data_IF_085628234616
#
_entry.id   IF_085628234616
#
_cell.length_a   1.000
_cell.length_b   1.000
_cell.length_c   1.000
_cell.angle_alpha   90.00
_cell.angle_beta   90.00
_cell.angle_gamma   90.00
#
_symmetry.space_group_name_H-M   'P 1'
#
loop_
_entity.id
_entity.type
_entity.pdbx_description
1 polymer ?
#
# COMPACT_ATOMS: atom_id res chain seq x y z
N UNK A 1 14.92 -4.47 -0.84
CA UNK A 1 13.82 -3.48 -0.81
C UNK A 1 13.41 -2.76 0.70
N UNK A 2 13.36 -1.63 0.44
CA UNK A 2 13.19 -0.47 1.77
C UNK A 2 11.79 -1.08 2.46
N UNK A 3 11.76 -0.55 3.61
CA UNK A 3 11.04 -1.53 4.42
C UNK A 3 9.33 -0.51 4.21
N UNK A 4 9.87 0.65 4.26
CA UNK A 4 8.83 1.69 3.93
C UNK A 4 7.88 1.63 2.39
N UNK A 5 8.81 1.04 1.83
CA UNK A 5 8.39 0.52 0.29
C UNK A 5 6.94 -0.75 0.03
N UNK A 6 8.05 -1.77 1.13
CA UNK A 6 7.29 -2.92 1.39
C UNK A 6 5.92 -2.71 2.25
N UNK A 7 5.46 -1.62 2.82
CA UNK A 7 4.56 -1.06 3.46
C UNK A 7 3.65 -1.01 2.99
N UNK A 8 4.09 -0.08 1.93
CA UNK A 8 3.63 0.43 0.74
C UNK A 8 2.53 -0.54 -0.01
N UNK A 9 3.54 -1.39 -0.66
CA UNK A 9 3.18 -2.53 -1.38
C UNK A 9 2.53 -3.40 -0.75
N UNK A 10 2.59 -3.46 0.13
CA UNK A 10 1.37 -4.89 0.98
C UNK A 10 0.12 -3.74 1.06
N UNK A 11 -0.07 -2.39 1.56
CA UNK A 11 -0.90 -2.00 1.46
C UNK A 11 -1.99 -1.57 0.37
N UNK A 12 -0.57 -1.26 -0.98
CA UNK A 12 -1.85 -1.42 -2.49
C UNK A 12 -2.28 -2.90 -3.01
N UNK A 13 -1.58 -3.71 -2.38
CA UNK A 13 -1.73 -5.19 -2.82
C UNK A 13 -3.57 -5.93 -2.15
N UNK A 14 -3.38 -4.95 -0.82
CA UNK A 14 -4.50 -5.22 0.07
C UNK A 14 -5.84 -4.68 -0.75
N UNK A 15 -5.32 -3.65 -1.46
CA UNK A 15 -6.52 -2.51 -2.13
C UNK A 15 -6.63 -2.59 -3.54
N UNK A 16 -6.27 -4.04 -3.81
CA UNK A 16 -6.66 -4.41 -5.30
C UNK A 16 -5.42 -3.82 -6.31
N UNK A 17 -4.43 -3.51 -5.95
CA UNK A 17 -3.39 -3.15 -6.89
C UNK A 17 -2.07 -4.02 -6.78
N UNK A 18 -1.71 -4.48 -8.62
CA UNK A 18 -0.74 -5.00 -8.86
C UNK A 18 0.40 -4.01 -8.68
N UNK A 19 1.70 -4.44 -7.95
CA UNK A 19 2.48 -3.23 -7.46
C UNK A 19 3.99 -3.72 -7.95
N UNK A 20 4.80 -2.69 -8.96
CA UNK A 20 6.23 -3.23 -9.07
C UNK A 20 6.81 -1.82 -8.29
N UNK A 21 7.81 -2.49 -7.29
CA UNK A 21 8.54 -1.68 -6.81
C UNK A 21 10.36 -1.10 -6.75
N UNK A 22 10.86 -0.06 -6.73
CA UNK A 22 11.99 -0.24 -7.09
C UNK A 22 11.70 0.11 -8.48
N UNK A 23 11.35 0.57 -9.84
CA UNK A 23 11.21 0.26 -11.17
C UNK A 23 12.15 1.16 -11.68
N UNK A 24 13.19 0.28 -12.51
CA UNK A 24 14.18 1.21 -12.90
C UNK A 24 13.86 1.71 -14.21
N UNK A 25 14.20 3.08 -14.59
CA UNK A 25 13.96 4.24 -15.59
C UNK A 25 15.53 3.92 -16.54
N UNK A 26 15.41 3.62 -17.60
CA UNK A 26 16.51 3.55 -18.00
C UNK A 26 17.02 4.34 -19.55
N UNK A 27 18.15 4.95 -19.52
CA UNK A 27 18.27 5.98 -20.72
C UNK A 27 18.90 5.11 -22.10
N UNK A 28 17.94 5.01 -22.66
CA UNK A 28 18.46 3.60 -23.79
C UNK A 28 19.71 4.22 -24.82
N UNK A 29 19.59 5.30 -24.91
CA UNK A 29 20.47 6.06 -25.96
C UNK A 29 21.46 6.74 -25.97
N UNK A 30 22.63 7.10 -24.95
CA UNK A 30 23.57 7.73 -24.42
C UNK A 30 24.78 7.07 -24.75
N UNK A 31 25.75 7.74 -24.89
CA UNK A 31 26.96 7.46 -25.63
C UNK A 31 28.36 5.93 -24.97
N UNK A 32 27.06 5.46 -23.58
CA UNK A 32 27.49 4.62 -23.16
C UNK A 32 27.17 3.15 -23.68
N UNK A 33 26.06 3.52 -23.66
CA UNK A 33 24.75 2.38 -24.07
C UNK A 33 24.07 2.46 -22.85
N UNK A 34 22.83 1.70 -22.59
CA UNK A 34 21.98 1.78 -21.74
C UNK A 34 21.82 1.77 -20.37
N UNK A 35 21.82 3.39 -19.67
CA UNK A 35 22.19 2.85 -18.10
C UNK A 35 20.92 3.33 -17.31
N UNK A 36 20.45 2.71 -15.84
CA UNK A 36 19.65 3.37 -15.65
C UNK A 36 19.93 5.02 -14.68
N UNK A 37 19.18 5.49 -14.92
CA UNK A 37 18.96 7.31 -14.68
C UNK A 37 18.29 7.35 -13.10
N UNK A 38 17.60 6.39 -12.61
CA UNK A 38 16.72 6.64 -11.66
C UNK A 38 16.14 5.41 -11.54
N UNK A 39 15.31 5.32 -10.43
CA UNK A 39 14.42 4.40 -9.39
C UNK A 39 13.44 4.80 -9.12
N UNK A 40 11.62 4.66 -9.77
CA UNK A 40 10.73 4.89 -9.55
C UNK A 40 10.26 3.98 -8.31
N UNK A 41 10.13 4.23 -6.78
CA UNK A 41 9.93 3.79 -5.23
C UNK A 41 8.76 2.79 -5.54
N UNK A 42 7.53 3.03 -5.98
CA UNK A 42 6.25 2.33 -6.80
C UNK A 42 5.81 3.13 -7.61
N UNK A 43 5.48 1.48 -8.85
CA UNK A 43 4.04 1.89 -9.52
C UNK A 43 3.40 0.89 -9.37
N UNK A 44 1.75 1.03 -9.65
CA UNK A 44 0.96 -0.08 -9.18
C UNK A 44 -0.40 0.49 -10.25
N UNK A 45 -0.98 -0.71 -10.65
CA UNK A 45 -1.93 -0.85 -10.97
C UNK A 45 -3.18 -1.72 -10.73
N UNK A 46 -4.65 -1.01 -10.74
CA UNK A 46 -5.58 -1.44 -10.11
C UNK A 46 -6.46 -1.65 -11.66
N UNK A 47 -6.85 -2.33 -12.36
CA UNK A 47 -7.90 -2.37 -13.39
C UNK A 47 -9.43 -2.55 -12.98
N UNK A 48 -10.11 -1.84 -13.85
CA UNK A 48 -11.45 -1.72 -13.78
C UNK A 48 -12.15 -3.25 -13.21
N UNK A 49 -12.85 -2.67 -11.91
CA UNK A 49 -13.50 -3.96 -11.26
C UNK A 49 -15.08 -3.51 -11.23
N UNK A 50 -15.50 -4.44 -12.13
CA UNK A 50 -16.67 -4.88 -12.00
C UNK A 50 -17.35 -5.28 -11.11
N UNK A 51 -18.06 -4.67 -10.16
CA UNK A 51 -18.82 -4.43 -9.27
C UNK A 51 -19.57 -5.91 -9.03
N UNK A 52 -19.24 -6.64 -8.27
CA UNK A 52 -19.84 -8.25 -8.54
C UNK A 52 -19.58 -9.59 -9.38
N UNK A 53 -18.16 -9.39 -10.00
CA UNK A 53 -18.14 -10.21 -11.32
C UNK A 53 -17.53 -11.66 -10.26
N UNK A 54 -16.62 -11.49 -8.97
CA UNK A 54 -16.08 -11.91 -8.18
C UNK A 54 -16.88 -12.68 -7.31
N UNK A 55 -17.35 -13.46 -6.59
CA UNK A 55 -18.12 -13.55 -5.42
C UNK A 55 -17.77 -14.14 -4.14
N UNK A 56 -16.77 -13.04 -3.97
CA UNK A 56 -15.75 -12.84 -2.66
C UNK A 56 -16.22 -11.69 -2.51
N UNK A 57 -16.14 -11.27 -1.66
CA UNK A 57 -16.91 -10.25 -1.03
C UNK A 57 -15.99 -8.76 -1.06
N UNK A 58 -16.11 -8.13 -2.12
CA UNK A 58 -15.17 -7.46 -2.51
C UNK A 58 -14.49 -6.15 -1.59
N UNK A 59 -13.49 -6.39 -0.73
CA UNK A 59 -13.34 -5.37 0.30
C UNK A 59 -13.60 -3.91 -0.30
N UNK A 60 -14.16 -2.85 0.32
CA UNK A 60 -13.99 -1.22 -0.60
C UNK A 60 -12.58 -1.06 -0.35
N UNK A 61 -12.45 -0.68 -1.50
CA UNK A 61 -11.45 0.54 -1.27
C UNK A 61 -11.02 1.59 -0.22
N UNK A 62 -9.26 1.42 0.70
CA UNK A 62 -9.35 2.86 1.74
C UNK A 62 -9.48 4.25 0.43
N UNK A 63 -10.76 4.55 1.23
CA UNK A 63 -11.06 6.01 0.27
C UNK A 63 -9.33 6.93 0.76
N UNK A 64 -9.14 6.95 1.69
CA UNK A 64 -7.85 7.41 1.82
C UNK A 64 -6.57 7.71 0.40
N UNK A 65 -6.69 6.28 -0.42
CA UNK A 65 -6.23 6.36 -1.74
C UNK A 65 -6.51 7.34 -2.71
N UNK A 66 -8.00 8.17 -2.76
CA UNK A 66 -8.45 9.00 -3.48
C UNK A 66 -8.91 8.22 -4.85
N UNK A 67 -8.84 6.85 -5.66
CA UNK A 67 -8.97 6.62 -6.32
C UNK A 67 -10.71 6.58 -6.83
N UNK A 68 -10.98 6.55 -8.13
CA UNK A 68 -11.98 6.28 -8.60
C UNK A 68 -12.66 4.83 -8.37
N UNK A 69 -13.53 4.70 -9.45
CA UNK A 69 -14.12 3.25 -9.71
C UNK A 69 -13.53 2.73 -10.93
N UNK A 70 -12.56 3.03 -11.94
CA UNK A 70 -12.07 3.02 -13.18
C UNK A 70 -10.89 2.24 -12.55
N UNK A 71 -9.90 2.21 -14.18
CA UNK A 71 -8.81 1.63 -14.11
C UNK A 71 -8.07 2.99 -13.81
N UNK A 72 -6.85 2.18 -12.50
CA UNK A 72 -5.85 3.48 -11.99
C UNK A 72 -4.62 2.94 -11.94
N UNK A 73 -3.66 3.85 -12.13
CA UNK A 73 -2.40 3.90 -12.16
C UNK A 73 -1.79 4.87 -11.15
N UNK A 74 -0.76 4.23 -10.16
CA UNK A 74 0.22 5.36 -9.22
C UNK A 74 1.20 5.32 -9.67
N UNK A 75 1.85 6.48 -9.84
CA UNK A 75 3.30 6.58 -9.73
C UNK A 75 3.57 7.46 -8.41
N UNK A 76 4.04 6.34 -7.79
CA UNK A 76 4.01 6.60 -6.38
C UNK A 76 5.45 6.86 -5.75
N UNK A 77 5.68 7.78 -4.68
CA UNK A 77 6.73 8.10 -4.21
C UNK A 77 7.00 7.85 -3.08
N UNK A 78 7.69 7.04 -2.08
CA UNK A 78 7.75 6.54 -0.86
C UNK A 78 8.99 7.55 -0.02
N UNK A 79 8.49 8.00 1.55
CA UNK A 79 9.26 9.12 1.88
C UNK A 79 9.71 8.88 3.32
N UNK A 80 10.26 8.30 4.25
CA UNK A 80 10.51 8.11 5.69
C UNK A 80 10.52 9.57 6.31
N UNK A 81 11.04 10.52 5.62
CA UNK A 81 11.20 11.89 6.36
C UNK A 81 10.34 12.82 5.11
N UNK A 82 10.21 14.17 4.84
CA UNK A 82 9.62 14.99 4.69
C UNK A 82 9.14 14.60 3.44
N UNK A 83 7.86 14.45 3.01
CA UNK A 83 7.40 14.07 1.89
C UNK A 83 7.30 15.34 0.72
N UNK A 84 8.62 15.24 0.51
CA UNK A 84 8.61 15.70 -1.08
C UNK A 84 9.08 14.72 -2.09
N UNK A 85 8.48 14.34 -3.22
CA UNK A 85 8.92 14.06 -4.35
C UNK A 85 10.65 14.06 -4.76
N UNK A 86 11.19 12.86 -5.26
CA UNK A 86 12.60 13.05 -6.01
C UNK A 86 12.07 13.86 -7.15
N UNK A 87 13.32 14.79 -7.27
CA UNK A 87 13.81 15.60 -8.82
C UNK A 87 13.49 14.82 -9.70
N UNK A 88 13.60 13.38 -9.86
CA UNK A 88 13.59 12.56 -10.61
C UNK A 88 11.63 12.05 -11.24
N UNK A 89 10.74 12.31 -10.10
CA UNK A 89 9.73 12.26 -10.49
C UNK A 89 8.88 13.67 -10.81
N UNK A 90 9.85 14.67 -11.22
CA UNK A 90 9.88 15.62 -11.98
C UNK A 90 10.17 16.17 -12.92
N UNK A 91 10.88 14.80 -13.40
CA UNK A 91 11.73 14.51 -14.72
C UNK A 91 10.90 14.49 -15.83
N UNK A 92 10.19 15.04 -16.84
CA UNK A 92 9.30 14.87 -17.50
C UNK A 92 10.23 13.47 -18.79
N UNK A 93 11.55 13.38 -18.70
CA UNK A 93 11.76 12.07 -19.61
C UNK A 93 11.89 10.89 -18.99
N UNK A 94 12.34 10.92 -17.35
CA UNK A 94 12.17 10.18 -16.66
C UNK A 94 10.40 9.69 -16.54
N UNK A 95 9.38 10.14 -16.32
CA UNK A 95 8.09 9.83 -16.53
C UNK A 95 7.75 9.46 -17.25
N UNK A 96 8.33 9.74 -18.48
CA UNK A 96 7.81 9.61 -19.81
C UNK A 96 8.34 8.22 -20.14
N UNK A 97 9.30 8.10 -20.39
CA UNK A 97 9.65 6.82 -20.18
C UNK A 97 9.57 5.67 -19.58
N UNK A 98 9.08 5.85 -18.01
CA UNK A 98 8.45 4.84 -17.40
C UNK A 98 7.09 4.60 -17.52
N UNK A 99 6.37 5.34 -18.12
CA UNK A 99 4.79 5.47 -18.39
C UNK A 99 4.69 4.49 -19.73
N UNK A 100 5.89 4.63 -20.73
CA UNK A 100 5.73 4.03 -22.11
C UNK A 100 6.14 2.39 -21.50
N UNK A 101 7.32 2.49 -20.83
CA UNK A 101 7.69 0.97 -20.68
C UNK A 101 7.05 0.43 -19.89
N UNK A 102 6.20 0.91 -19.00
CA UNK A 102 5.47 -0.01 -18.12
C UNK A 102 4.29 -0.35 -18.77
N UNK A 103 3.78 0.27 -19.83
CA UNK A 103 2.93 -0.16 -20.63
C UNK A 103 1.88 0.70 -20.70
N UNK A 104 2.14 2.14 -20.08
CA UNK A 104 0.52 2.76 -19.43
C UNK A 104 0.28 3.68 -20.80
N UNK A 105 0.72 4.03 -21.72
CA UNK A 105 0.83 4.95 -22.78
C UNK A 105 1.11 4.59 -24.18
N UNK A 106 1.07 4.97 -25.16
CA UNK A 106 1.91 5.27 -26.46
C UNK A 106 2.87 6.04 -26.37
N UNK A 107 3.95 6.02 -26.79
CA UNK A 107 4.76 6.83 -26.60
C UNK A 107 4.20 8.22 -27.63
N UNK A 108 4.04 8.08 -28.36
CA UNK A 108 2.74 9.66 -28.98
C UNK A 108 2.00 10.25 -27.98
N UNK A 109 1.83 9.70 -26.60
CA UNK A 109 0.70 10.35 -25.37
C UNK A 109 1.32 10.98 -23.98
N UNK A 110 2.90 10.44 -24.33
CA UNK A 110 3.43 10.22 -23.08
C UNK A 110 4.18 11.54 -22.58
N UNK A 111 4.59 12.51 -23.63
CA UNK A 111 4.82 14.11 -23.26
C UNK A 111 3.70 14.98 -22.97
N UNK A 112 2.30 14.81 -23.08
CA UNK A 112 0.96 15.17 -22.87
C UNK A 112 0.44 14.14 -22.01
N UNK A 113 0.74 13.94 -21.28
CA UNK A 113 0.08 13.29 -20.15
C UNK A 113 1.22 13.63 -19.00
N UNK A 114 2.45 12.82 -19.23
CA UNK A 114 3.19 13.45 -18.34
C UNK A 114 3.31 15.42 -17.53
N UNK A 115 2.95 15.72 -19.24
CA UNK A 115 2.94 17.42 -18.78
C UNK A 115 0.97 17.47 -17.24
N UNK A 116 0.18 17.03 -18.15
CA UNK A 116 -0.49 16.99 -16.94
C UNK A 116 -0.76 16.28 -16.13
N UNK A 117 0.11 15.51 -15.67
CA UNK A 117 0.56 14.87 -14.52
C UNK A 117 1.26 15.63 -13.52
N UNK A 118 2.29 16.32 -13.77
CA UNK A 118 3.59 17.46 -13.33
C UNK A 118 3.06 18.88 -12.57
N UNK A 119 1.75 18.90 -13.47
CA UNK A 119 0.92 20.25 -13.74
C UNK A 119 -0.25 19.87 -12.33
N UNK A 120 -0.69 18.72 -12.45
CA UNK A 120 -2.22 18.70 -11.97
C UNK A 120 -2.27 17.15 -10.76
N UNK A 121 -1.19 16.49 -10.61
CA UNK A 121 -0.59 15.16 -10.40
C UNK A 121 -1.79 14.17 -10.68
N UNK A 122 -2.74 14.01 -11.93
CA UNK A 122 -3.42 13.62 -12.42
C UNK A 122 -3.77 13.65 -14.17
N UNK A 123 -3.65 12.38 -15.01
CA UNK A 123 -3.84 12.91 -16.02
C UNK A 123 -4.80 11.54 -16.44
N UNK A 124 -5.46 11.56 -17.74
CA UNK A 124 -6.65 10.74 -18.43
C UNK A 124 -5.94 10.19 -19.58
N UNK A 125 -5.63 9.04 -19.53
CA UNK A 125 -5.03 7.89 -20.78
C UNK A 125 -6.16 8.16 -22.07
N UNK A 126 -5.72 8.10 -23.10
CA UNK A 126 -7.05 7.77 -24.21
C UNK A 126 -7.53 6.71 -24.05
N UNK A 127 -7.09 5.50 -23.35
CA UNK A 127 -7.59 4.42 -23.17
C UNK A 127 -8.13 4.19 -21.91
N UNK A 128 -8.62 5.64 -20.77
CA UNK A 128 -9.51 5.41 -20.19
C UNK A 128 -8.87 5.30 -18.44
N UNK A 129 -7.66 4.86 -18.50
CA UNK A 129 -7.36 4.82 -17.32
C UNK A 129 -6.90 6.45 -16.63
N UNK A 130 -6.92 5.93 -15.28
CA UNK A 130 -6.17 7.14 -14.85
C UNK A 130 -5.14 6.84 -14.23
N UNK A 131 -4.13 7.98 -14.68
CA UNK A 131 -2.41 8.15 -13.93
C UNK A 131 -2.40 9.27 -12.99
N UNK A 132 -1.69 8.87 -11.74
CA UNK A 132 -1.78 9.72 -10.36
C UNK A 132 -0.41 9.63 -10.11
N UNK A 133 -0.49 10.89 -9.60
CA UNK A 133 1.08 11.04 -8.43
C UNK A 133 0.24 11.05 -7.13
N UNK A 134 1.34 9.87 -6.13
CA UNK A 134 0.90 9.76 -4.92
C UNK A 134 2.07 9.92 -4.24
N UNK A 135 1.64 10.22 -2.66
CA UNK A 135 3.32 10.26 -1.84
C UNK A 135 2.79 10.14 -0.48
N UNK A 136 3.45 8.32 -0.24
CA UNK A 136 3.35 7.58 0.65
C UNK A 136 4.24 8.45 1.75
N UNK A 137 4.13 9.06 2.88
CA UNK A 137 4.89 9.58 4.04
C UNK A 137 3.91 10.47 4.93
N UNK A 138 5.23 10.93 5.94
CA UNK A 138 4.22 11.60 7.14
C UNK A 138 5.01 12.77 6.96
N UNK A 139 3.65 13.99 6.50
CA UNK A 139 4.11 15.09 6.71
C UNK A 139 3.94 15.94 7.74
N UNK A 140 5.72 16.37 7.34
CA UNK A 140 6.32 17.10 9.24
C UNK A 140 6.02 18.58 9.07
N UNK A 141 5.78 18.86 8.02
CA UNK A 141 4.30 20.49 8.20
C UNK A 141 3.15 20.09 7.19
N UNK A 142 2.17 21.34 7.29
CA UNK A 142 0.86 21.50 6.55
C UNK A 142 1.52 20.99 5.32
N UNK A 143 0.68 20.23 4.18
CA UNK A 143 0.99 20.09 3.35
C UNK A 143 0.44 21.58 2.34
N UNK A 144 1.00 22.08 1.63
CA UNK A 144 0.41 23.65 1.02
C UNK A 144 -0.55 23.05 -0.05
N UNK A 145 -1.68 23.78 0.26
CA UNK A 145 -2.60 23.44 -0.05
C UNK A 145 -2.48 23.49 -2.10
N UNK A 146 -1.60 23.77 -2.81
CA UNK A 146 -1.06 23.56 -4.24
C UNK A 146 0.14 22.54 -4.73
N UNK A 147 0.38 21.62 -3.74
CA UNK A 147 0.81 20.83 -4.18
C UNK A 147 0.38 19.77 -5.13
N UNK A 148 0.73 19.74 -6.38
CA UNK A 148 -0.74 18.80 -7.54
C UNK A 148 -0.57 17.38 -6.81
N UNK A 149 0.50 16.44 -6.05
CA UNK A 149 0.60 15.23 -5.78
C UNK A 149 -0.67 15.18 -4.91
N UNK A 150 -1.27 13.87 -4.36
CA UNK A 150 -2.32 13.18 -4.09
C UNK A 150 -1.25 12.60 -2.50
N UNK A 151 -1.59 12.63 -0.92
CA UNK A 151 -0.84 12.43 -0.42
C UNK A 151 -1.38 11.62 0.79
N UNK A 152 -0.87 10.64 1.38
CA UNK A 152 -1.47 9.43 1.95
C UNK A 152 -0.31 8.96 3.27
N UNK A 153 -0.56 9.26 4.25
CA UNK A 153 -0.02 9.14 5.49
C UNK A 153 0.60 7.78 6.11
N UNK A 154 1.45 7.47 6.16
CA UNK A 154 2.16 6.30 6.92
C UNK A 154 1.29 5.73 7.82
N UNK A 155 0.65 6.37 8.89
CA UNK A 155 -0.06 6.08 10.19
C UNK A 155 -1.39 5.80 9.54
N UNK A 156 -2.31 5.91 7.97
CA UNK A 156 -3.06 6.04 7.63
C UNK A 156 -2.78 4.20 7.04
N UNK A 157 -1.86 3.96 6.31
CA UNK A 157 -1.02 2.72 5.95
C UNK A 157 -1.27 1.34 6.85
N UNK A 158 -0.79 2.32 7.90
CA UNK A 158 -0.69 0.53 8.31
C UNK A 158 -1.95 0.86 9.65
N UNK A 159 -2.53 1.39 9.96
CA UNK A 159 -3.70 1.14 10.67
C UNK A 159 -4.81 0.41 9.79
N UNK A 160 -4.85 0.87 8.24
CA UNK A 160 -5.39 0.38 7.80
C UNK A 160 -4.97 -1.21 6.94
N UNK A 161 -4.12 -1.73 7.53
CA UNK A 161 -3.35 -3.18 7.06
C UNK A 161 -3.76 -4.02 8.62
N UNK A 162 -3.61 -3.01 9.53
CA UNK A 162 -3.51 -3.92 11.10
C UNK A 162 -5.71 -3.87 11.15
N UNK A 163 -6.10 -2.48 10.86
CA UNK A 163 -8.10 -2.94 11.23
C UNK A 163 -7.78 -4.51 9.82
N UNK A 164 -7.46 -4.19 8.57
CA UNK A 164 -7.64 -5.36 7.64
C UNK A 164 -7.51 -6.88 8.20
N UNK A 165 -6.08 -6.98 8.55
CA UNK A 165 -5.84 -8.00 9.13
C UNK A 165 -6.88 -8.29 10.53
N UNK A 166 -7.32 -7.62 11.48
CA UNK A 166 -8.26 -8.01 12.51
C UNK A 166 -9.34 -8.29 12.08
N UNK A 167 -9.97 -7.52 11.36
CA UNK A 167 -11.53 -7.73 10.63
C UNK A 167 -11.13 -9.25 10.12
N UNK A 168 -10.37 -9.43 9.32
CA UNK A 168 -10.50 -10.80 8.63
C UNK A 168 -9.56 -11.75 8.73
N UNK A 169 -9.43 -11.77 10.23
CA UNK A 169 -8.21 -12.71 11.01
C UNK A 169 -8.78 -14.58 10.50
N UNK A 170 -9.99 -14.65 10.83
CA UNK A 170 -10.82 -16.08 10.52
C UNK A 170 -9.98 -16.45 9.21
N UNK A 171 -9.56 -15.99 8.30
CA UNK A 171 -9.59 -16.41 6.80
C UNK A 171 -7.87 -16.73 6.68
N UNK A 172 -7.12 -15.02 7.21
CA UNK A 172 -5.96 -14.47 6.98
C UNK A 172 -5.19 -15.09 8.09
N UNK A 173 -5.08 -15.61 8.90
CA UNK A 173 -4.48 -16.47 10.16
C UNK A 173 -4.13 -18.20 9.82
N UNK A 174 -4.49 -18.55 9.32
CA UNK A 174 -3.82 -19.86 9.05
C UNK A 174 -3.77 -19.62 7.28
N UNK A 175 -3.50 -18.83 6.67
CA UNK A 175 -3.29 -18.79 5.22
C UNK A 175 -1.63 -18.05 5.05
N UNK A 176 -0.62 -18.89 4.29
CA UNK A 176 0.53 -18.52 4.50
C UNK A 176 0.96 -17.08 3.40
N UNK A 177 0.85 -15.98 4.35
CA UNK A 177 1.00 -14.91 3.99
C UNK A 177 2.69 -14.67 3.17
N UNK A 178 2.89 -14.38 1.75
CA UNK A 178 4.01 -14.74 1.34
C UNK A 178 4.71 -13.12 0.87
N UNK A 179 3.86 -12.01 2.14
CA UNK A 179 4.64 -10.63 1.76
C UNK A 179 5.02 -10.59 3.15
N UNK A 180 6.15 -10.64 2.84
CA UNK A 180 7.15 -10.51 4.27
C UNK A 180 6.80 -9.26 5.21
N UNK A 181 6.15 -7.82 4.78
CA UNK A 181 5.44 -6.65 5.80
C UNK A 181 4.47 -7.44 6.32
N UNK A 182 3.57 -7.68 5.24
CA UNK A 182 2.09 -8.19 5.89
C UNK A 182 2.01 -9.59 7.14
N UNK A 183 3.15 -10.33 6.33
CA UNK A 183 3.73 -11.72 7.47
C UNK A 183 4.12 -11.16 8.44
N UNK A 184 4.53 -9.85 9.10
CA UNK A 184 5.36 -9.47 10.48
C UNK A 184 4.16 -8.53 11.01
N UNK A 185 2.90 -8.09 10.35
CA UNK A 185 2.07 -7.81 10.99
C UNK A 185 1.17 -8.63 11.36
N UNK A 186 1.19 -10.02 10.81
CA UNK A 186 0.25 -10.41 11.17
C UNK A 186 0.41 -11.57 12.28
N UNK A 187 1.96 -11.86 12.08
CA UNK A 187 2.90 -12.13 13.41
C UNK A 187 2.58 -11.31 15.05
N UNK A 188 2.53 -10.25 14.39
CA UNK A 188 2.53 -9.26 15.93
C UNK A 188 0.74 -9.56 15.95
N UNK A 189 -0.01 -9.37 15.38
CA UNK A 189 -1.62 -9.72 15.61
C UNK A 189 -1.86 -11.19 15.93
N UNK A 190 -0.85 -12.42 15.95
CA UNK A 190 -1.62 -13.98 16.47
C UNK A 190 -0.75 -13.64 17.94
N UNK A 191 0.78 -12.81 17.85
CA UNK A 191 1.27 -12.89 18.99
C UNK A 191 0.24 -11.80 20.14
N UNK A 192 -0.67 -11.03 19.66
CA UNK A 192 -1.65 -9.76 20.54
C UNK A 192 -2.48 -10.86 21.00
N UNK A 193 -3.05 -12.12 20.21
CA UNK A 193 -4.55 -12.66 20.63
C UNK A 193 -3.82 -13.95 21.24
N UNK A 194 -2.61 -14.26 21.17
CA UNK A 194 -2.49 -15.27 22.17
C UNK A 194 -1.77 -15.30 23.62
N UNK A 195 -1.84 -14.01 23.76
CA UNK A 195 -1.33 -13.10 24.91
C UNK A 195 -2.90 -12.63 25.84
N UNK A 196 -4.10 -11.72 25.00
CA UNK A 196 -5.26 -11.68 25.27
C UNK A 196 -5.86 -12.93 25.75
N UNK A 197 -5.58 -13.71 24.67
CA UNK A 197 -6.61 -15.54 25.49
C UNK A 197 -5.62 -16.06 26.66
N UNK A 198 -4.53 -15.82 26.75
CA UNK A 198 -3.76 -16.43 27.80
C UNK A 198 -4.18 -15.13 29.36
N UNK A 199 -4.67 -14.31 29.23
CA UNK A 199 -5.35 -13.53 29.91
C UNK A 199 -6.25 -13.78 30.63
N UNK A 200 -7.25 -14.25 29.80
CA UNK A 200 -8.86 -15.04 29.46
C UNK A 200 -9.28 -15.90 30.62
N UNK A 201 -8.14 -16.83 29.97
CA UNK A 201 -8.16 -18.56 30.82
C UNK A 201 -7.54 -18.07 32.05
N UNK A 202 -6.83 -16.99 32.79
CA UNK A 202 -6.09 -16.79 33.89
C UNK A 202 -7.11 -16.48 34.93
N UNK A 203 -8.26 -15.86 34.47
CA UNK A 203 -9.62 -15.02 35.28
C UNK A 203 -10.67 -16.27 35.76
N UNK A 204 -10.84 -16.97 34.22
CA UNK A 204 -11.88 -18.21 34.80
C UNK A 204 -11.20 -19.25 36.04
N UNK A 205 -9.82 -19.60 36.14
CA UNK A 205 -9.22 -20.18 37.27
C UNK A 205 -9.42 -20.04 38.43
N UNK A 206 -9.66 -18.87 39.15
CA UNK A 206 -9.69 -18.58 40.45
C UNK A 206 -10.89 -18.45 41.33
N UNK A 207 -11.53 -19.75 41.43
CA UNK A 207 -12.93 -19.77 41.97
C UNK A 207 -13.51 -20.69 42.67
N UNK A 208 -12.50 -21.92 42.73
CA UNK A 208 -13.62 -22.85 43.98
C UNK A 208 -12.43 -23.72 44.50
N UNK A 209 -11.91 -23.09 45.77
CA UNK A 209 -11.37 -24.15 47.17
C UNK A 209 -12.77 -23.46 48.41
N UNK A 210 -13.99 -24.83 48.30
CA UNK A 210 -13.76 -25.67 48.89
C UNK A 210 -14.06 -25.56 50.56
N UNK A 211 -15.31 -25.18 50.57
CA UNK A 211 -15.78 -25.52 52.16
C UNK A 211 -15.98 -26.71 52.63
N UNK A 212 -15.74 -26.95 53.98
CA UNK A 212 -16.73 -27.76 55.28
C UNK A 212 -16.62 -28.91 54.57
N UNK A 213 -15.87 -29.66 55.61
CA UNK A 213 -15.86 -31.38 56.27
C UNK A 213 -15.61 -31.69 57.13
N UNK A 214 -16.05 -31.86 57.75
CA UNK A 214 -16.09 -32.09 59.42
C UNK A 214 -16.08 -33.63 59.13
N UNK A 215 -14.84 -34.27 59.95
CA UNK A 215 -14.55 -35.60 60.17
C UNK A 215 -13.96 -36.24 61.67
N UNK A 216 -15.28 -36.59 62.57
CA UNK A 216 -14.82 -37.10 63.80
C UNK A 216 -14.62 -38.62 63.76
N UNK A 217 -13.91 -39.10 64.20
CA UNK A 217 -14.34 -40.64 64.77
C UNK A 217 -13.91 -40.70 66.13
N UNK A 218 -15.11 -41.82 66.74
CA UNK A 218 -15.18 -42.95 68.18
C UNK A 218 -13.91 -42.21 69.02
#
# INVERSE_FOLDING_TARGET
MDTAVGLVQAYLRVNGYFTVAEYPVLEATGPGGPRTVTDLDILAVRLHRARGASGVADAPLDPALGAGEGADMIVGEVKEGRPHPNPAMRDPAVLAAALTRFGCCAQADAARLVAELLETGRAVAPEGHTIRTVVFGNPTSPIASETPWHTVPFARVLRYLEDHLTAHWGMLGRTQIKDDTLALLALREKAHRAATGARAGVRTGKGVRGGVGRLHPE
#
